data_IF_769861884295
#
_entry.id   IF_769861884295
#
_cell.length_a   1.000
_cell.length_b   1.000
_cell.length_c   1.000
_cell.angle_alpha   90.00
_cell.angle_beta   90.00
_cell.angle_gamma   90.00
#
_symmetry.space_group_name_H-M   'P 1'
#
loop_
_entity.id
_entity.type
_entity.pdbx_description
1 polymer ?
#
# COMPACT_ATOMS: atom_id res chain seq x y z
N UNK A 1 -1.93 7.80 -11.54
CA UNK A 1 -1.16 8.62 -10.18
C UNK A 1 -0.59 7.21 -9.51
N UNK A 2 0.55 6.67 -8.66
CA UNK A 2 1.06 5.83 -7.83
C UNK A 2 0.02 4.84 -7.20
N UNK A 3 -0.47 5.76 -7.03
CA UNK A 3 -1.83 4.86 -5.56
C UNK A 3 -3.00 4.00 -7.01
N UNK A 4 -3.05 3.97 -8.38
CA UNK A 4 -3.64 2.90 -8.80
C UNK A 4 -3.18 1.58 -9.10
N UNK A 5 -1.72 1.35 -8.65
CA UNK A 5 -1.39 0.26 -8.88
C UNK A 5 -1.75 -0.80 -7.41
N UNK A 6 -1.35 0.23 -6.42
CA UNK A 6 -1.79 -0.73 -4.87
C UNK A 6 -3.47 -0.77 -5.06
N UNK A 7 -4.30 -0.13 -5.48
CA UNK A 7 -5.86 -0.79 -5.74
C UNK A 7 -6.01 -1.81 -6.26
N UNK A 8 -4.93 -1.90 -7.71
CA UNK A 8 -5.02 -3.19 -7.97
C UNK A 8 -4.66 -4.36 -7.75
N UNK A 9 -3.32 -4.62 -6.68
CA UNK A 9 -2.78 -5.29 -5.87
C UNK A 9 -3.87 -5.77 -4.66
N UNK A 10 -4.65 -4.60 -3.64
CA UNK A 10 -5.31 -4.83 -3.30
C UNK A 10 -6.78 -4.98 -3.59
N UNK A 11 -7.66 -4.92 -5.09
CA UNK A 11 -8.31 -5.94 -5.27
C UNK A 11 -7.90 -7.26 -5.83
N UNK A 12 -7.28 -7.48 -6.29
CA UNK A 12 -6.69 -8.93 -6.22
C UNK A 12 -6.46 -10.07 -4.95
N UNK A 13 -5.32 -8.91 -3.96
CA UNK A 13 -4.95 -10.04 -2.90
C UNK A 13 -5.72 -9.58 -1.31
N UNK A 14 -6.32 -8.20 -1.30
CA UNK A 14 -6.61 -7.89 0.17
C UNK A 14 -8.26 -7.78 0.51
N UNK A 15 -8.95 -8.29 -0.34
CA UNK A 15 -10.52 -8.58 -0.20
C UNK A 15 -11.52 -7.23 0.88
N UNK A 16 -10.40 -6.17 0.66
CA UNK A 16 -11.11 -4.83 1.15
C UNK A 16 -10.92 -4.08 -0.23
N UNK A 17 -11.83 -3.04 -0.15
CA UNK A 17 -12.18 -1.42 -1.04
C UNK A 17 -11.26 -1.07 -0.72
N UNK A 18 -10.14 0.02 -1.58
CA UNK A 18 -9.92 1.00 -1.06
C UNK A 18 -11.14 2.53 -1.14
N UNK A 19 -11.66 3.38 -0.64
CA UNK A 19 -12.22 4.49 -0.62
C UNK A 19 -11.16 5.32 -0.91
N UNK A 20 -11.51 6.51 -1.52
CA UNK A 20 -10.68 7.24 -1.78
C UNK A 20 -11.29 8.83 -2.41
N UNK A 21 -11.00 9.51 -1.77
CA UNK A 21 -11.05 10.98 -2.09
C UNK A 21 -10.32 11.97 -2.57
N UNK A 22 -10.18 12.31 -3.91
CA UNK A 22 -9.32 12.82 -4.84
C UNK A 22 -9.43 14.61 -4.12
N UNK A 23 -9.81 14.77 -3.01
CA UNK A 23 -9.16 15.94 -2.33
C UNK A 23 -8.19 16.25 -1.93
N UNK A 24 -7.06 16.97 -2.05
CA UNK A 24 -5.49 17.30 -1.49
C UNK A 24 -5.53 17.52 0.34
N UNK A 25 -4.98 16.87 0.60
CA UNK A 25 -5.17 16.64 2.21
C UNK A 25 -4.72 17.87 2.82
N UNK A 26 -3.55 18.35 2.46
CA UNK A 26 -3.32 20.34 2.36
C UNK A 26 -3.33 20.83 1.27
N UNK A 27 -3.19 22.15 1.31
CA UNK A 27 -2.70 22.97 0.24
C UNK A 27 -1.25 23.02 -0.54
N UNK A 28 -0.40 21.77 -0.07
CA UNK A 28 0.68 21.82 -0.13
C UNK A 28 1.38 21.11 -1.79
N UNK A 29 1.46 22.06 -2.79
CA UNK A 29 1.92 21.46 -4.06
C UNK A 29 3.45 20.88 -4.48
N UNK A 30 3.80 20.17 -3.11
CA UNK A 30 5.53 19.62 -2.95
C UNK A 30 4.21 18.30 -3.00
N UNK A 31 3.51 17.87 -2.98
CA UNK A 31 2.85 16.43 -2.69
C UNK A 31 1.51 15.84 -3.82
N UNK A 32 1.67 14.84 -4.25
CA UNK A 32 0.10 14.34 -4.69
C UNK A 32 -0.44 14.13 -3.63
N UNK A 33 -1.66 14.22 -2.88
CA UNK A 33 -2.28 13.66 -1.75
C UNK A 33 -4.01 13.35 -2.20
N UNK A 34 -3.97 12.46 -1.44
CA UNK A 34 -5.37 11.95 -0.64
C UNK A 34 -6.34 11.33 0.06
N UNK A 35 -7.28 11.78 0.17
CA UNK A 35 -7.88 10.90 1.62
C UNK A 35 -8.60 9.57 1.28
N UNK A 36 -7.46 8.49 2.06
CA UNK A 36 -8.32 7.20 2.55
C UNK A 36 -9.85 7.27 3.34
N UNK A 37 -10.50 6.56 3.02
CA UNK A 37 -11.92 7.14 3.96
C UNK A 37 -11.66 5.13 4.54
N UNK A 38 -12.14 5.10 6.35
CA UNK A 38 -12.11 4.55 6.92
C UNK A 38 -13.64 3.96 7.20
N UNK A 39 -14.06 2.56 7.46
CA UNK A 39 -14.99 2.21 7.63
C UNK A 39 -16.10 3.15 8.44
N UNK A 40 -14.71 3.40 9.17
CA UNK A 40 -15.60 3.67 11.40
C UNK A 40 -15.82 5.14 10.76
N UNK A 41 -15.53 6.00 9.47
CA UNK A 41 -15.91 7.05 8.82
C UNK A 41 -14.57 8.20 9.45
N UNK A 42 -13.75 8.03 9.95
CA UNK A 42 -12.46 8.17 10.20
C UNK A 42 -11.43 8.61 8.28
N UNK A 43 -10.20 9.21 8.60
CA UNK A 43 -9.64 9.43 7.02
C UNK A 43 -8.49 9.61 7.50
N UNK A 44 -7.35 8.86 6.64
CA UNK A 44 -6.02 8.69 6.68
C UNK A 44 -5.61 10.04 5.46
N UNK A 45 -4.96 10.78 5.74
CA UNK A 45 -4.12 11.67 4.26
C UNK A 45 -2.71 10.39 3.99
N UNK A 46 -2.47 10.20 2.41
CA UNK A 46 -2.07 9.38 2.02
C UNK A 46 -1.27 10.81 1.13
N UNK A 47 0.25 11.06 1.20
CA UNK A 47 0.99 11.56 0.46
C UNK A 47 2.23 11.21 -0.59
N UNK A 48 2.03 11.88 -1.42
CA UNK A 48 3.31 11.23 -2.69
C UNK A 48 3.88 12.32 -3.08
N UNK A 49 5.62 12.35 -2.22
CA UNK A 49 5.69 13.58 -2.43
C UNK A 49 6.52 13.11 -4.48
N UNK A 50 6.76 14.80 -4.41
CA UNK A 50 7.03 15.02 -5.79
C UNK A 50 8.60 15.12 -6.55
N UNK A 51 8.79 14.94 -5.14
CA UNK A 51 10.41 15.44 -5.63
C UNK A 51 10.94 13.64 -5.28
N UNK A 52 10.22 12.75 -5.19
CA UNK A 52 11.22 11.44 -4.80
C UNK A 52 10.69 10.85 -6.36
N UNK A 53 12.12 10.22 -6.66
CA UNK A 53 11.90 9.40 -7.89
C UNK A 53 11.10 8.48 -7.66
N UNK A 54 10.45 8.50 -9.09
CA UNK A 54 9.00 7.75 -9.20
C UNK A 54 8.89 6.10 -8.95
N UNK A 55 9.89 5.13 -8.58
CA UNK A 55 10.00 4.16 -7.59
C UNK A 55 10.35 4.36 -6.58
N UNK A 56 11.10 4.87 -6.20
CA UNK A 56 10.99 5.41 -4.67
C UNK A 56 9.47 5.69 -4.13
N UNK A 57 8.77 6.56 -4.82
CA UNK A 57 7.74 7.21 -4.57
C UNK A 57 6.92 6.16 -4.49
N UNK A 58 6.47 5.29 -5.31
CA UNK A 58 6.04 3.77 -5.11
C UNK A 58 6.26 3.22 -4.12
N UNK A 59 7.13 2.72 -3.75
CA UNK A 59 7.63 2.18 -2.23
C UNK A 59 6.87 3.06 -0.94
N UNK A 60 7.10 4.13 -1.44
CA UNK A 60 7.04 4.88 0.13
C UNK A 60 5.17 4.96 0.08
N UNK A 61 4.52 5.25 -0.81
CA UNK A 61 3.29 5.52 -1.16
C UNK A 61 2.73 3.69 -0.87
N UNK A 62 3.14 2.46 -0.94
CA UNK A 62 2.69 1.08 -0.65
C UNK A 62 2.78 1.37 0.89
N UNK A 63 3.90 1.86 1.27
CA UNK A 63 3.88 1.62 2.71
C UNK A 63 2.65 1.93 3.47
N UNK A 64 2.55 3.29 2.99
CA UNK A 64 1.25 4.29 3.91
C UNK A 64 0.17 3.31 3.56
N UNK A 65 -0.06 3.07 1.96
CA UNK A 65 -1.64 1.80 1.91
C UNK A 65 -1.32 0.51 2.79
N UNK A 66 -0.16 -0.16 3.08
CA UNK A 66 0.21 -1.21 3.85
C UNK A 66 -0.18 -0.77 5.04
N UNK A 67 0.15 0.14 5.55
CA UNK A 67 -0.81 0.74 7.18
C UNK A 67 -2.31 0.68 7.32
N UNK A 68 -2.63 1.56 6.42
CA UNK A 68 -4.23 2.00 6.49
C UNK A 68 -4.22 0.60 6.32
N UNK A 69 -3.83 -0.46 5.37
CA UNK A 69 -5.16 -1.41 5.09
C UNK A 69 -5.26 -2.29 6.63
N UNK A 70 -3.70 -2.38 6.65
CA UNK A 70 -3.44 -3.26 8.97
C UNK A 70 -4.31 -2.80 9.41
N UNK A 71 -4.65 -1.81 9.60
CA UNK A 71 -5.89 -1.29 10.42
C UNK A 71 -7.39 -1.16 10.07
N UNK A 72 -7.85 -1.36 9.09
CA UNK A 72 -8.79 -1.87 8.16
C UNK A 72 -8.89 -3.35 8.37
N UNK A 73 -8.25 -4.23 8.13
CA UNK A 73 -8.29 -5.64 8.64
C UNK A 73 -8.41 -5.72 9.65
N UNK A 74 -7.51 -4.92 11.06
CA UNK A 74 -7.54 -5.36 12.18
C UNK A 74 -9.06 -5.03 12.41
N UNK A 75 -9.80 -3.94 12.50
CA UNK A 75 -10.91 -3.46 12.38
C UNK A 75 -12.22 -4.39 11.76
N UNK A 76 -11.62 -5.47 10.89
CA UNK A 76 -12.94 -6.25 10.59
C UNK A 76 -12.58 -7.94 11.39
N UNK A 77 -11.68 -7.94 12.26
CA UNK A 77 -11.01 -9.25 12.66
C UNK A 77 -10.12 -9.88 12.11
N UNK A 78 -9.77 -9.31 11.19
CA UNK A 78 -9.37 -10.35 9.60
C UNK A 78 -7.81 -10.33 10.03
N UNK A 79 -6.81 -11.07 9.57
CA UNK A 79 -5.12 -11.12 9.97
C UNK A 79 -4.36 -9.75 8.88
N UNK A 80 -4.02 -8.86 10.15
CA UNK A 80 -3.32 -7.80 9.71
C UNK A 80 -2.18 -8.24 8.47
N UNK A 81 -1.93 -9.11 7.55
CA UNK A 81 -1.32 -9.59 6.86
C UNK A 81 -0.80 -9.44 5.41
N UNK A 82 -1.63 -8.42 4.76
CA UNK A 82 -1.53 -7.38 3.23
C UNK A 82 -0.52 -6.79 2.76
N UNK A 83 -0.17 -7.33 1.87
CA UNK A 83 -0.10 -8.69 1.19
C UNK A 83 0.27 -9.79 1.90
N UNK A 84 -0.16 -10.63 1.45
CA UNK A 84 -0.12 -12.30 2.23
C UNK A 84 1.10 -12.77 1.84
N UNK A 85 2.67 -13.35 2.26
CA UNK A 85 3.62 -13.90 1.96
C UNK A 85 3.11 -15.29 2.00
N UNK A 86 3.06 -15.71 0.78
CA UNK A 86 2.61 -17.33 0.41
C UNK A 86 3.75 -18.48 0.81
N UNK A 87 4.92 -17.99 0.99
CA UNK A 87 5.97 -18.57 1.53
C UNK A 87 5.99 -18.63 3.47
N UNK A 88 4.93 -18.24 4.02
CA UNK A 88 4.56 -18.16 4.99
C UNK A 88 3.17 -17.52 5.76
N UNK A 89 2.13 -18.22 5.48
CA UNK A 89 0.92 -18.03 5.17
C UNK A 89 0.43 -17.74 6.77
N UNK A 90 -0.04 -16.95 7.07
CA UNK A 90 -0.77 -16.07 8.12
C UNK A 90 0.25 -15.50 9.36
N UNK A 91 1.58 -15.35 8.75
CA UNK A 91 2.92 -15.22 9.72
C UNK A 91 3.22 -13.59 9.22
N UNK A 92 2.85 -12.93 8.30
CA UNK A 92 3.82 -11.80 7.88
C UNK A 92 3.50 -11.44 6.50
N UNK A 93 2.82 -9.55 6.87
CA UNK A 93 2.59 -9.20 5.19
C UNK A 93 4.08 -9.35 4.47
N UNK A 94 4.24 -9.06 3.10
CA UNK A 94 5.11 -8.98 2.46
C UNK A 94 5.80 -7.04 2.70
N UNK A 95 6.68 -6.83 2.22
CA UNK A 95 6.94 -5.62 2.81
C UNK A 95 7.39 -4.90 1.62
N UNK A 96 6.79 -3.22 0.92
CA UNK A 96 7.14 -2.89 0.09
C UNK A 96 8.88 -2.30 0.01
N UNK A 97 9.41 -2.79 -1.26
CA UNK A 97 10.60 -2.32 -1.21
C UNK A 97 11.21 -2.12 -2.72
N UNK A 98 12.21 -1.64 -3.20
CA UNK A 98 13.15 -1.36 -4.21
C UNK A 98 13.74 -2.64 -4.31
N UNK A 99 13.58 -3.45 -5.51
CA UNK A 99 14.20 -4.44 -6.16
C UNK A 99 14.98 -4.20 -7.64
N UNK A 100 15.86 -4.94 -7.97
CA UNK A 100 16.51 -5.10 -9.27
C UNK A 100 15.51 -4.62 -10.50
N UNK A 101 14.19 -5.07 -10.25
CA UNK A 101 13.38 -4.95 -11.05
C UNK A 101 12.59 -3.58 -10.98
N UNK A 102 12.48 -3.09 -10.50
CA UNK A 102 11.40 -1.87 -9.74
C UNK A 102 11.03 -2.44 -8.49
N UNK A 103 10.04 -1.15 -7.99
CA UNK A 103 9.44 -1.67 -6.85
C UNK A 103 8.70 -2.93 -6.46
N UNK A 104 8.46 -3.55 -5.53
CA UNK A 104 8.48 -5.02 -5.62
C UNK A 104 7.39 -5.32 -4.12
N UNK A 105 7.10 -6.27 -4.12
CA UNK A 105 6.50 -6.75 -2.85
C UNK A 105 7.61 -8.01 -2.44
N UNK A 106 8.26 -7.71 -1.05
CA UNK A 106 9.41 -8.67 -0.64
C UNK A 106 9.08 -9.80 0.54
N UNK A 107 9.35 -10.84 0.20
CA UNK A 107 9.42 -11.51 2.04
C UNK A 107 10.48 -10.57 2.84
N UNK A 108 10.06 -10.29 3.92
CA UNK A 108 11.53 -9.83 4.91
C UNK A 108 11.91 -10.97 5.80
N UNK A 109 11.51 -12.12 5.50
CA UNK A 109 12.60 -13.28 6.12
C UNK A 109 13.04 -13.87 4.85
N UNK A 110 12.50 -14.42 3.80
CA UNK A 110 13.32 -15.11 2.54
C UNK A 110 14.56 -13.52 1.53
N UNK A 111 13.69 -12.64 1.74
CA UNK A 111 14.18 -11.32 0.80
C UNK A 111 13.55 -11.93 -0.79
N UNK A 112 13.18 -12.52 -1.18
CA UNK A 112 12.41 -12.99 -1.93
C UNK A 112 11.13 -11.88 -2.49
N UNK A 113 11.18 -11.15 -3.53
CA UNK A 113 10.16 -10.75 -4.67
C UNK A 113 9.29 -11.56 -5.25
N UNK A 114 7.82 -11.35 -4.11
CA UNK A 114 6.61 -12.36 -4.94
C UNK A 114 6.24 -11.39 -5.95
N UNK A 115 6.22 -10.38 -6.06
CA UNK A 115 5.76 -9.38 -7.79
C UNK A 115 5.88 -8.09 -7.60
N UNK A 116 6.38 -7.47 -8.63
CA UNK A 116 6.19 -5.75 -8.97
C UNK A 116 4.66 -5.56 -8.50
N UNK A 117 5.15 -4.04 -7.43
CA UNK A 117 3.71 -3.44 -7.54
C UNK A 117 3.20 -3.10 -7.86
N UNK A 118 1.60 -3.63 -8.30
CA UNK A 118 0.45 -3.42 -9.55
C UNK A 118 0.26 -4.44 -10.32
N UNK A 119 1.18 -5.94 -9.91
CA UNK A 119 1.43 -7.22 -10.11
C UNK A 119 1.07 -8.20 -9.84
N UNK A 120 0.45 -8.12 -8.46
CA UNK A 120 0.09 -9.34 -7.54
C UNK A 120 -1.69 -9.95 -7.88
#
# INVERSE_FOLDING_TARGET
MVLSLLVRDLQSTGGISLQVRDEPVNGDSEYESVWLLSRDGSRTGLLAPLAMAEPDRVVHVADQVQEFVHEELWGLGRPATWPECLEHPGTHPLQPERTPKGPGWVCPKSGHTAGCIGEL
#
